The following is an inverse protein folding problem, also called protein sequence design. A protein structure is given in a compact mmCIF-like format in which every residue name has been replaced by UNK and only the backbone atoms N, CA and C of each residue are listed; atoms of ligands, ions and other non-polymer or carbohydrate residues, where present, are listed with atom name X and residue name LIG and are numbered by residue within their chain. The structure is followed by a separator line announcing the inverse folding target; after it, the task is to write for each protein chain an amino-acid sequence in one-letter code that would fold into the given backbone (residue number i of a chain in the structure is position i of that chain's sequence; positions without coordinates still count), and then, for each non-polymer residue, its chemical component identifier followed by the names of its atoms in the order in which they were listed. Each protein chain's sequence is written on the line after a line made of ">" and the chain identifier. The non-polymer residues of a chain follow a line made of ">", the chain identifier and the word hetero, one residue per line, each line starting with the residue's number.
data_IF_964981726273
#
_entry.id   IF_964981726273
#
_cell.length_a   1.000
_cell.length_b   1.000
_cell.length_c   1.000
_cell.angle_alpha   90.00
_cell.angle_beta   90.00
_cell.angle_gamma   90.00
#
_symmetry.space_group_name_H-M   'P 1'
#
loop_
_entity.id
_entity.type
_entity.pdbx_description
1 polymer ?
#
# COMPACT_ATOMS: atom_id res chain seq x y z
N UNK A 1 30.34 -39.63 40.20
CA UNK A 1 29.94 -39.06 38.75
C UNK A 1 28.33 -39.28 38.58
N UNK A 2 27.81 -38.51 38.05
CA UNK A 2 26.74 -38.03 37.16
C UNK A 2 26.46 -36.83 36.69
N UNK A 3 27.00 -36.32 35.83
CA UNK A 3 26.68 -34.69 35.42
C UNK A 3 25.27 -34.80 34.53
N UNK A 4 24.44 -34.52 35.42
CA UNK A 4 23.06 -34.15 34.07
C UNK A 4 23.53 -33.28 33.72
N UNK A 5 23.77 -32.49 32.65
CA UNK A 5 23.47 -31.36 31.65
C UNK A 5 22.59 -31.01 31.71
N UNK A 6 22.24 -29.31 32.23
CA UNK A 6 20.78 -28.71 31.95
C UNK A 6 20.95 -28.46 30.62
N UNK A 7 20.14 -28.07 29.79
CA UNK A 7 19.94 -27.69 28.72
C UNK A 7 19.91 -25.93 28.97
N UNK A 8 21.10 -25.27 28.77
CA UNK A 8 20.99 -24.21 28.37
C UNK A 8 19.41 -23.31 28.02
N UNK A 9 18.55 -23.42 28.71
CA UNK A 9 17.46 -22.50 27.90
C UNK A 9 17.77 -21.32 27.51
N UNK A 10 17.66 -21.45 26.52
CA UNK A 10 18.43 -20.04 25.71
C UNK A 10 17.37 -18.98 26.82
N UNK A 11 17.44 -18.62 27.25
CA UNK A 11 17.04 -17.26 27.97
C UNK A 11 15.80 -16.72 26.46
N UNK A 12 15.10 -16.84 26.10
CA UNK A 12 13.91 -16.03 25.03
C UNK A 12 14.30 -14.79 25.69
N UNK A 13 14.86 -13.83 25.66
CA UNK A 13 15.39 -12.64 26.17
C UNK A 13 14.14 -11.84 25.13
N UNK A 14 13.07 -11.58 25.75
CA UNK A 14 11.95 -10.54 25.17
C UNK A 14 12.63 -9.89 24.33
N UNK A 15 12.70 -9.81 22.99
CA UNK A 15 12.74 -9.31 22.02
C UNK A 15 12.09 -7.64 22.20
N UNK A 16 11.99 -6.85 22.62
CA UNK A 16 10.76 -6.02 22.92
C UNK A 16 11.53 -4.86 22.64
N UNK A 17 11.39 -4.14 21.35
CA UNK A 17 11.89 -3.15 20.39
C UNK A 17 10.85 -2.14 20.94
N UNK A 18 11.39 -0.65 21.20
CA UNK A 18 10.49 0.49 21.33
C UNK A 18 9.84 0.29 20.10
N UNK A 19 8.78 0.65 19.99
CA UNK A 19 8.38 1.36 18.37
C UNK A 19 8.79 2.01 17.68
N UNK A 20 9.15 3.68 18.14
CA UNK A 20 9.89 4.39 17.66
C UNK A 20 11.25 3.84 16.95
N UNK A 21 11.83 2.90 17.60
CA UNK A 21 13.57 2.42 17.12
C UNK A 21 12.78 1.72 16.27
N UNK A 22 12.08 0.65 15.91
CA UNK A 22 11.73 0.05 15.47
C UNK A 22 10.94 0.21 13.87
N UNK A 23 10.25 1.58 13.67
CA UNK A 23 9.88 2.53 12.75
C UNK A 23 11.09 2.88 12.02
N UNK A 24 12.22 3.60 13.05
CA UNK A 24 13.04 4.44 12.57
C UNK A 24 14.35 3.19 11.68
N UNK A 25 14.52 2.25 12.54
CA UNK A 25 15.55 0.93 11.42
C UNK A 25 14.41 0.57 10.60
N UNK A 26 13.18 0.13 10.66
CA UNK A 26 12.60 -0.80 9.40
C UNK A 26 11.69 0.10 9.23
N UNK A 27 11.07 1.14 9.00
CA UNK A 27 9.98 1.66 8.60
C UNK A 27 10.16 1.92 7.06
N UNK A 28 11.25 2.52 6.30
CA UNK A 28 11.23 2.48 4.82
C UNK A 28 10.95 1.30 4.65
N UNK A 29 11.84 -0.07 4.65
CA UNK A 29 11.97 -1.11 3.91
C UNK A 29 10.42 -1.74 4.21
N UNK A 30 9.74 -1.45 5.13
CA UNK A 30 8.52 -2.11 5.38
C UNK A 30 7.72 -1.64 4.74
N UNK A 31 7.67 -0.01 4.54
CA UNK A 31 6.51 0.52 3.49
C UNK A 31 7.28 0.05 1.73
N UNK A 32 8.47 0.44 1.92
CA UNK A 32 8.49 -0.20 -0.09
C UNK A 32 7.99 -1.55 0.20
N UNK A 33 8.42 -2.40 1.00
CA UNK A 33 7.62 -4.20 1.49
C UNK A 33 6.27 -4.04 1.04
N UNK A 34 5.37 -3.40 1.26
CA UNK A 34 3.96 -2.71 1.42
C UNK A 34 3.86 -2.79 0.22
N UNK A 35 4.76 -1.67 -0.44
CA UNK A 35 3.87 -0.85 -1.81
C UNK A 35 4.45 -2.36 -2.76
N UNK A 36 5.30 -2.84 -2.71
CA UNK A 36 5.56 -3.93 -3.57
C UNK A 36 4.76 -5.27 -4.00
N UNK A 37 4.16 -5.15 -2.55
CA UNK A 37 2.89 -6.55 -2.42
C UNK A 37 1.82 -5.39 -2.76
N UNK A 38 1.83 -4.59 -2.40
CA UNK A 38 0.11 -3.82 -3.08
C UNK A 38 0.67 -2.77 -3.80
N UNK A 39 1.01 -2.66 -5.09
CA UNK A 39 1.22 -1.60 -5.52
C UNK A 39 0.02 -0.63 -5.79
N UNK A 40 0.13 0.47 -5.70
CA UNK A 40 -1.02 1.75 -6.07
C UNK A 40 -1.91 1.50 -7.57
N UNK A 41 -2.76 1.55 -7.45
CA UNK A 41 -3.83 1.15 -8.60
C UNK A 41 -3.44 2.30 -9.22
N UNK A 42 -3.12 3.76 -9.23
CA UNK A 42 -3.68 4.98 -9.69
C UNK A 42 -2.02 5.60 -9.15
N UNK A 43 -1.08 5.63 -9.89
CA UNK A 43 -0.13 6.93 -10.04
C UNK A 43 0.02 8.32 -10.77
N UNK A 44 -1.21 8.57 -10.84
CA UNK A 44 -1.16 10.03 -11.74
C UNK A 44 -0.97 9.67 -13.17
N UNK A 45 -0.83 8.70 -13.63
CA UNK A 45 -1.03 8.30 -14.87
C UNK A 45 -2.48 8.04 -15.79
N UNK A 46 -2.34 9.37 -16.39
CA UNK A 46 -3.92 9.50 -17.23
C UNK A 46 -4.39 8.48 -18.19
N UNK A 47 -5.64 7.33 -18.20
CA UNK A 47 -5.83 7.07 -19.36
C UNK A 47 -6.85 8.04 -20.29
N UNK A 48 -5.37 8.09 -21.58
CA UNK A 48 -6.10 9.08 -23.00
C UNK A 48 -7.74 8.60 -23.03
N UNK A 49 -8.24 7.13 -23.31
CA UNK A 49 -9.28 6.77 -23.80
C UNK A 49 -10.09 7.85 -22.64
N UNK A 50 -10.21 7.23 -21.40
CA UNK A 50 -11.13 8.38 -20.07
C UNK A 50 -10.92 9.64 -20.45
N UNK A 51 -10.07 10.14 -20.61
CA UNK A 51 -9.77 11.71 -20.47
C UNK A 51 -10.75 12.21 -22.17
N UNK A 52 -10.62 11.86 -23.27
CA UNK A 52 -10.95 11.91 -24.23
C UNK A 52 -13.13 11.41 -24.42
N UNK A 53 -13.15 10.62 -22.99
CA UNK A 53 -14.77 10.26 -22.79
C UNK A 53 -15.06 11.42 -22.09
N UNK A 54 -14.39 12.17 -20.54
CA UNK A 54 -14.68 13.24 -19.95
C UNK A 54 -14.75 14.65 -20.56
N UNK A 55 -13.85 14.69 -21.53
CA UNK A 55 -13.96 15.82 -22.43
C UNK A 55 -14.90 16.37 -23.58
N UNK A 56 -15.77 15.07 -23.69
CA UNK A 56 -17.32 14.68 -23.96
C UNK A 56 -18.83 14.96 -23.34
N UNK A 57 -18.32 15.41 -22.25
CA UNK A 57 -19.21 15.39 -21.23
C UNK A 57 -19.85 17.16 -20.96
N UNK A 58 -21.36 16.90 -20.92
CA UNK A 58 -21.80 18.24 -21.05
C UNK A 58 -21.65 19.43 -20.02
N UNK A 59 -21.08 18.67 -19.29
CA UNK A 59 -20.71 19.08 -17.82
C UNK A 59 -19.06 18.84 -17.85
N UNK A 60 -18.21 19.40 -17.91
CA UNK A 60 -16.93 18.66 -17.77
C UNK A 60 -16.54 18.49 -16.52
N UNK A 61 -15.96 18.06 -15.89
CA UNK A 61 -15.18 17.65 -14.46
C UNK A 61 -13.64 18.99 -14.25
N UNK A 62 -13.88 19.52 -13.34
CA UNK A 62 -12.65 20.44 -13.08
C UNK A 62 -10.88 19.28 -12.84
N UNK A 63 -9.86 19.92 -12.89
CA UNK A 63 -8.72 19.01 -12.90
C UNK A 63 -8.98 17.78 -11.83
N UNK A 64 -9.00 18.70 -10.92
CA UNK A 64 -9.10 17.51 -9.07
C UNK A 64 -10.31 15.73 -9.32
N UNK A 65 -11.45 16.58 -10.34
CA UNK A 65 -12.65 15.99 -10.08
C UNK A 65 -12.14 14.70 -11.98
N UNK A 66 -11.43 15.15 -12.13
CA UNK A 66 -11.27 14.86 -13.19
C UNK A 66 -9.85 13.31 -12.85
N UNK A 67 -8.96 13.87 -11.85
CA UNK A 67 -8.15 13.02 -11.39
C UNK A 67 -8.68 11.77 -10.75
N UNK A 68 -10.15 12.30 -9.68
CA UNK A 68 -10.82 11.27 -8.68
C UNK A 68 -11.42 10.33 -10.25
N UNK A 69 -11.92 10.58 -11.04
CA UNK A 69 -12.39 9.66 -12.26
C UNK A 69 -11.38 8.71 -12.64
N UNK A 70 -10.52 9.11 -12.99
CA UNK A 70 -9.47 8.47 -13.01
C UNK A 70 -8.79 7.36 -12.14
N UNK A 71 -8.94 7.79 -11.49
CA UNK A 71 -8.33 6.98 -10.00
C UNK A 71 -9.17 5.49 -9.64
N UNK A 72 -10.52 6.08 -9.62
CA UNK A 72 -11.35 5.19 -8.96
C UNK A 72 -11.76 4.43 -10.50
N UNK A 73 -11.81 4.75 -11.75
CA UNK A 73 -12.24 3.69 -12.84
C UNK A 73 -11.03 3.11 -13.14
N UNK A 74 -9.94 2.88 -12.72
CA UNK A 74 -8.67 2.32 -12.81
C UNK A 74 -9.23 1.03 -11.80
N UNK A 75 -9.37 1.25 -10.88
CA UNK A 75 -9.93 0.57 -9.23
C UNK A 75 -10.65 -0.39 -10.17
N UNK A 76 -11.90 -0.07 -10.79
CA UNK A 76 -13.17 -0.73 -10.35
C UNK A 76 -13.22 -1.25 -11.67
N UNK A 77 -12.42 -0.71 -12.79
CA UNK A 77 -12.72 -1.61 -14.29
C UNK A 77 -11.00 -2.05 -14.55
N UNK A 78 -10.07 -1.41 -14.73
CA UNK A 78 -8.55 -2.20 -14.49
C UNK A 78 -8.19 -3.07 -13.51
N UNK A 79 -8.45 -2.87 -12.12
CA UNK A 79 -8.27 -4.25 -11.36
C UNK A 79 -9.81 -4.97 -11.07
N UNK A 80 -10.73 -4.37 -11.84
CA UNK A 80 -12.41 -5.17 -11.53
C UNK A 80 -12.89 -5.42 -9.95
N UNK A 81 -12.63 -3.99 -9.58
CA UNK A 81 -12.48 -4.30 -7.61
C UNK A 81 -14.14 -3.92 -7.53
N UNK A 82 -14.92 -4.80 -6.80
CA UNK A 82 -15.90 -4.17 -6.44
C UNK A 82 -16.96 -2.86 -6.02
N UNK A 83 -15.56 -1.92 -5.84
CA UNK A 83 -16.10 -0.79 -5.08
C UNK A 83 -14.96 0.03 -4.64
N UNK A 84 -15.16 1.45 -4.53
CA UNK A 84 -14.02 1.86 -4.27
C UNK A 84 -14.85 3.36 -3.10
N UNK A 85 -13.89 4.57 -2.36
CA UNK A 85 -14.47 5.04 -1.31
C UNK A 85 -13.49 6.54 -2.07
N UNK A 86 -14.28 7.60 -2.42
CA UNK A 86 -13.71 8.63 -2.69
C UNK A 86 -14.69 10.02 -1.45
#
# INVERSE_FOLDING_TARGET
>A
MNAQTQPAALAASSLNINLTDFIDEFGDELLESLNRSNPPVYTGSDNAHRQLVMDRLKRKPFAAQAEVVQAITALLLDRNEQAGII
#
